data_IF_283796739944
#
_entry.id   IF_283796739944
#
_cell.length_a   1.000
_cell.length_b   1.000
_cell.length_c   1.000
_cell.angle_alpha   90.00
_cell.angle_beta   90.00
_cell.angle_gamma   90.00
#
_symmetry.space_group_name_H-M   'P 1'
#
loop_
_entity.id
_entity.type
_entity.pdbx_description
1 polymer ?
#
# COMPACT_ATOMS: atom_id res chain seq x y z
N UNK A 1 -27.27 13.11 42.76
CA UNK A 1 -26.84 11.98 41.08
C UNK A 1 -26.58 13.15 39.79
N UNK A 2 -26.38 14.46 40.19
CA UNK A 2 -25.86 15.08 38.59
C UNK A 2 -24.20 14.62 37.97
N UNK A 3 -23.15 14.42 39.37
CA UNK A 3 -22.00 14.09 38.95
C UNK A 3 -21.83 12.82 37.89
N UNK A 4 -22.65 11.81 37.90
CA UNK A 4 -22.38 10.52 37.76
C UNK A 4 -22.74 10.77 35.92
N UNK A 5 -23.70 11.44 35.86
CA UNK A 5 -23.82 11.90 34.26
C UNK A 5 -22.84 12.88 33.57
N UNK A 6 -22.25 13.44 34.60
CA UNK A 6 -21.06 13.87 33.85
C UNK A 6 -19.21 13.40 33.70
N UNK A 7 -19.83 12.52 34.30
CA UNK A 7 -18.42 11.23 34.43
C UNK A 7 -18.58 10.36 33.08
N UNK A 8 -20.17 10.50 33.25
CA UNK A 8 -20.15 9.48 31.38
C UNK A 8 -19.83 10.18 30.18
N UNK A 9 -20.49 11.40 30.42
CA UNK A 9 -20.18 12.44 29.32
C UNK A 9 -18.59 12.46 29.25
N UNK A 10 -17.71 13.04 30.37
CA UNK A 10 -15.83 12.34 29.97
C UNK A 10 -15.36 11.49 29.40
N UNK A 11 -16.01 10.20 29.83
CA UNK A 11 -15.51 9.11 29.39
C UNK A 11 -15.37 9.01 28.25
N UNK A 12 -16.82 9.33 27.32
CA UNK A 12 -17.40 9.46 26.33
C UNK A 12 -16.89 9.97 25.26
N UNK A 13 -16.38 11.28 25.89
CA UNK A 13 -15.81 12.43 25.40
C UNK A 13 -14.10 11.91 24.72
N UNK A 14 -14.00 11.27 26.09
CA UNK A 14 -12.34 11.07 26.50
C UNK A 14 -12.41 9.79 24.87
N UNK A 15 -13.01 8.89 25.05
CA UNK A 15 -13.29 7.88 23.88
C UNK A 15 -13.48 8.09 22.37
N UNK A 16 -13.91 8.82 22.46
CA UNK A 16 -14.50 9.62 21.16
C UNK A 16 -14.10 10.00 20.48
N UNK A 17 -13.08 11.29 20.98
CA UNK A 17 -12.29 11.97 20.52
C UNK A 17 -10.98 11.57 20.37
N UNK A 18 -10.39 10.33 20.48
CA UNK A 18 -8.92 9.53 19.39
C UNK A 18 -9.49 8.69 18.53
N UNK A 19 -10.72 8.33 18.69
CA UNK A 19 -11.08 7.20 17.81
C UNK A 19 -11.28 8.17 16.49
N UNK A 20 -12.19 9.22 17.09
CA UNK A 20 -12.56 10.50 15.63
C UNK A 20 -11.04 10.55 14.92
N UNK A 21 -9.82 11.60 15.93
CA UNK A 21 -8.89 11.69 15.61
C UNK A 21 -8.26 10.67 14.32
N UNK A 22 -8.52 9.43 15.46
CA UNK A 22 -7.17 8.26 14.53
C UNK A 22 -8.46 7.93 13.35
N UNK A 23 -9.33 7.92 12.79
CA UNK A 23 -10.28 8.10 11.70
C UNK A 23 -10.04 8.78 11.02
N UNK A 24 -10.33 10.08 10.77
CA UNK A 24 -9.19 11.57 10.09
C UNK A 24 -8.02 11.71 9.90
N UNK A 25 -7.31 10.94 10.69
CA UNK A 25 -5.48 10.76 10.29
C UNK A 25 -5.49 9.41 9.54
N UNK A 26 -6.21 8.69 9.16
CA UNK A 26 -5.68 7.01 8.61
C UNK A 26 -6.48 7.68 7.10
N UNK A 27 -8.00 8.33 7.11
CA UNK A 27 -8.31 9.01 5.89
C UNK A 27 -7.00 9.69 5.28
N UNK A 28 -6.70 10.83 6.07
CA UNK A 28 -6.04 11.81 5.49
C UNK A 28 -4.19 11.29 5.00
N UNK A 29 -3.60 10.41 5.79
CA UNK A 29 -2.69 9.40 4.99
C UNK A 29 -2.89 8.71 4.36
N UNK A 30 -4.12 7.91 3.98
CA UNK A 30 -4.31 6.96 2.51
C UNK A 30 -4.45 7.47 1.63
N UNK A 31 -4.63 9.11 1.92
CA UNK A 31 -5.42 9.70 0.29
C UNK A 31 -4.36 10.71 -0.41
N UNK A 32 -3.58 11.36 1.05
CA UNK A 32 -2.65 12.41 0.61
C UNK A 32 -1.15 11.60 0.02
N UNK A 33 -1.20 12.13 -1.26
CA UNK A 33 -0.08 11.23 -2.09
C UNK A 33 1.11 12.11 -1.35
N UNK A 34 2.48 12.15 -0.94
CA UNK A 34 3.24 12.63 -1.36
C UNK A 34 4.21 12.54 -2.25
N UNK A 35 4.67 11.46 -3.01
CA UNK A 35 5.49 11.17 -4.22
C UNK A 35 3.90 9.98 -5.06
N UNK A 36 4.28 10.04 -6.23
CA UNK A 36 4.31 8.89 -7.18
C UNK A 36 4.97 9.04 -8.41
N UNK A 37 5.40 8.06 -9.21
CA UNK A 37 6.08 7.82 -10.27
C UNK A 37 6.12 6.02 -10.67
N UNK A 38 6.93 5.86 -11.57
CA UNK A 38 6.77 4.61 -12.12
C UNK A 38 8.23 3.51 -11.80
N UNK A 39 8.01 2.35 -12.06
CA UNK A 39 9.00 1.61 -11.57
C UNK A 39 9.10 0.25 -12.85
N UNK A 40 10.11 0.40 -13.33
CA UNK A 40 10.21 -0.87 -14.66
C UNK A 40 11.22 -2.03 -13.77
N UNK A 41 10.52 -3.38 -13.84
CA UNK A 41 10.77 -4.56 -13.44
C UNK A 41 10.29 -5.94 -13.63
N UNK A 42 10.76 -6.65 -12.89
CA UNK A 42 10.03 -8.26 -13.35
C UNK A 42 9.45 -8.27 -12.25
N UNK A 43 8.04 -9.04 -12.40
CA UNK A 43 7.20 -9.11 -11.07
C UNK A 43 6.97 -10.59 -10.27
N UNK A 44 8.02 -10.30 -9.52
CA UNK A 44 8.66 -11.63 -8.97
C UNK A 44 7.76 -12.34 -8.11
N UNK A 45 6.45 -11.74 -7.42
CA UNK A 45 5.42 -12.19 -6.43
C UNK A 45 4.72 -10.97 -6.17
N UNK A 46 3.47 -11.69 -5.86
CA UNK A 46 1.89 -10.84 -5.39
C UNK A 46 1.61 -11.90 -4.42
N UNK A 47 0.89 -11.75 -2.98
CA UNK A 47 0.59 -12.46 -1.95
C UNK A 47 -0.53 -11.69 -1.13
N UNK A 48 -1.32 -13.03 -0.83
CA UNK A 48 -2.49 -11.68 0.20
C UNK A 48 -2.19 -12.44 1.05
N UNK A 49 -1.12 -11.93 2.25
CA UNK A 49 -0.72 -11.94 3.56
C UNK A 49 -1.55 -10.94 4.40
N UNK A 50 -1.17 -11.14 5.64
CA UNK A 50 -1.61 -10.68 6.85
C UNK A 50 -2.29 -11.45 7.83
N UNK A 51 -2.07 -10.89 9.11
CA UNK A 51 -2.68 -12.26 9.98
C UNK A 51 -3.64 -11.86 10.76
N UNK A 52 -4.27 -10.29 11.19
CA UNK A 52 -5.12 -9.78 11.52
C UNK A 52 -6.43 -9.47 9.70
N UNK A 53 -5.40 -8.56 9.34
CA UNK A 53 -6.01 -7.70 7.71
C UNK A 53 -4.96 -8.45 6.78
N UNK A 54 -5.82 -8.94 5.79
CA UNK A 54 -4.77 -9.79 4.70
C UNK A 54 -5.03 -8.44 3.80
N UNK A 55 -3.89 -8.14 2.84
CA UNK A 55 -2.87 -7.17 2.03
C UNK A 55 -2.44 -7.75 0.94
N UNK A 56 -2.66 -7.30 -0.28
CA UNK A 56 -2.09 -7.98 -1.53
C UNK A 56 -1.13 -6.92 -1.20
N UNK A 57 0.43 -7.64 -1.31
CA UNK A 57 2.16 -7.00 -0.94
C UNK A 57 2.92 -8.01 -2.35
N UNK A 58 3.15 -7.31 -2.93
CA UNK A 58 4.26 -7.50 -4.49
C UNK A 58 5.76 -7.40 -4.30
N UNK A 59 6.06 -7.43 -4.83
CA UNK A 59 7.61 -7.60 -5.16
C UNK A 59 8.40 -7.50 -6.41
N UNK A 60 8.55 -6.27 -7.08
CA UNK A 60 9.35 -5.91 -8.07
C UNK A 60 11.05 -6.00 -8.27
N UNK A 61 11.65 -6.72 -8.94
CA UNK A 61 12.90 -7.02 -9.41
C UNK A 61 13.06 -6.09 -10.43
N UNK A 62 14.39 -5.33 -9.70
CA UNK A 62 14.78 -3.86 -10.49
C UNK A 62 16.12 -4.42 -10.87
N UNK A 63 16.46 -5.05 -11.94
CA UNK A 63 17.43 -5.39 -13.23
C UNK A 63 18.12 -4.19 -13.50
N UNK A 64 19.49 -3.30 -13.13
CA UNK A 64 20.10 -2.73 -14.39
C UNK A 64 21.19 -3.29 -14.41
N UNK A 65 21.58 -4.08 -14.52
CA UNK A 65 23.04 -4.86 -14.21
C UNK A 65 22.90 -6.38 -14.87
N UNK A 66 22.78 -7.27 -15.80
CA UNK A 66 23.01 -8.43 -15.42
C UNK A 66 24.21 -9.40 -14.50
N UNK A 67 24.32 -9.96 -13.64
CA UNK A 67 25.12 -10.78 -12.99
C UNK A 67 25.19 -8.95 -11.50
N UNK A 68 24.55 -8.06 -11.14
CA UNK A 68 24.67 -7.72 -9.96
C UNK A 68 23.22 -8.38 -8.75
N UNK A 69 23.19 -8.36 -7.91
CA UNK A 69 22.31 -8.46 -6.98
C UNK A 69 21.06 -7.10 -7.06
N UNK A 70 19.96 -7.80 -7.97
CA UNK A 70 18.86 -7.03 -8.17
C UNK A 70 18.37 -5.90 -7.14
N UNK A 71 17.71 -4.78 -7.47
CA UNK A 71 17.14 -4.54 -6.34
C UNK A 71 15.53 -4.32 -6.27
N UNK A 72 15.18 -4.78 -4.91
CA UNK A 72 13.58 -5.51 -4.42
C UNK A 72 12.75 -4.27 -4.47
N UNK A 73 11.63 -3.98 -5.09
CA UNK A 73 10.73 -2.92 -4.80
C UNK A 73 9.55 -3.30 -4.22
N UNK A 74 9.34 -3.36 -2.81
CA UNK A 74 8.18 -4.11 -2.49
C UNK A 74 6.93 -2.69 -2.23
N UNK A 75 5.72 -3.18 -3.07
CA UNK A 75 4.72 -2.45 -3.25
C UNK A 75 3.18 -3.35 -2.46
N UNK A 76 2.30 -2.46 -1.95
CA UNK A 76 1.13 -2.70 -1.37
C UNK A 76 -0.26 -2.79 -3.37
N UNK A 77 -1.26 -3.65 -3.17
CA UNK A 77 -1.82 -2.90 -3.91
C UNK A 77 -3.39 -3.38 -3.37
N UNK A 78 -3.92 -2.09 -3.22
CA UNK A 78 -5.31 -2.37 -3.00
C UNK A 78 -6.80 -2.73 -3.65
N UNK A 79 -6.33 -2.36 -4.97
CA UNK A 79 -7.25 -2.13 -6.06
C UNK A 79 -7.62 -3.91 -6.26
N UNK A 80 -8.74 -4.59 -6.60
CA UNK A 80 -8.62 -5.74 -7.13
C UNK A 80 -8.89 -6.13 -8.50
N UNK A 81 -8.69 -4.99 -9.18
CA UNK A 81 -8.67 -5.02 -10.38
C UNK A 81 -7.31 -5.27 -10.88
N UNK A 82 -6.66 -4.13 -9.86
CA UNK A 82 -5.02 -3.84 -10.16
C UNK A 82 -4.11 -5.09 -9.99
N UNK A 83 -4.72 -5.99 -9.02
CA UNK A 83 -4.46 -7.31 -8.56
C UNK A 83 -4.46 -8.46 -9.95
N UNK A 84 -5.09 -8.17 -10.41
CA UNK A 84 -5.35 -9.00 -11.45
C UNK A 84 -4.29 -8.54 -13.07
N UNK A 85 -3.99 -7.59 -13.00
CA UNK A 85 -3.02 -6.97 -13.91
C UNK A 85 -1.64 -7.29 -13.29
N UNK A 86 -1.68 -7.30 -11.88
CA UNK A 86 -0.57 -7.38 -11.82
C UNK A 86 0.02 -9.14 -12.13
N UNK A 87 -0.88 -9.97 -11.05
CA UNK A 87 -0.80 -11.16 -11.55
C UNK A 87 -0.55 -11.73 -12.82
N UNK A 88 -1.20 -11.52 -13.48
CA UNK A 88 -1.29 -11.39 -14.98
C UNK A 88 0.49 -11.61 -15.70
N UNK A 89 1.13 -9.91 -14.86
CA UNK A 89 2.32 -9.63 -15.46
C UNK A 89 3.74 -10.45 -14.41
N UNK A 90 2.85 -11.73 -14.01
CA UNK A 90 3.70 -12.29 -12.48
C UNK A 90 4.91 -12.97 -13.50
N UNK A 91 6.26 -12.74 -13.40
CA UNK A 91 7.44 -13.44 -14.70
C UNK A 91 7.43 -12.73 -15.54
N UNK A 92 6.94 -11.45 -15.75
CA UNK A 92 7.06 -10.98 -16.62
C UNK A 92 7.67 -9.29 -16.69
N UNK A 93 8.11 -8.42 -17.84
CA UNK A 93 8.50 -7.22 -17.37
C UNK A 93 7.72 -6.42 -17.18
N UNK A 94 7.18 -5.44 -16.27
CA UNK A 94 6.06 -4.58 -16.24
C UNK A 94 6.79 -2.93 -15.77
N UNK A 95 5.63 -2.12 -15.97
CA UNK A 95 5.98 -0.81 -15.22
C UNK A 95 4.81 -1.11 -14.73
N UNK A 96 5.02 -0.68 -13.76
CA UNK A 96 4.23 -0.59 -11.97
C UNK A 96 3.88 1.07 -12.23
N UNK A 97 3.13 1.52 -12.06
CA UNK A 97 2.84 3.34 -11.50
C UNK A 97 2.00 2.95 -9.90
N UNK A 98 2.83 4.12 -9.19
CA UNK A 98 2.79 4.00 -7.79
C UNK A 98 2.09 5.15 -7.16
N UNK A 99 2.09 5.14 -6.25
CA UNK A 99 1.50 7.11 -4.83
C UNK A 99 2.22 5.81 -3.94
N UNK A 100 3.38 6.76 -3.34
CA UNK A 100 3.95 6.58 -2.10
C UNK A 100 2.74 7.66 -0.85
N UNK A 101 1.93 6.50 -0.02
CA UNK A 101 1.53 7.58 1.10
C UNK A 101 2.31 7.53 2.29
N UNK A 102 2.85 8.83 2.95
CA UNK A 102 3.42 8.59 4.48
C UNK A 102 2.87 8.64 5.34
N UNK A 103 3.20 8.13 6.62
CA UNK A 103 2.93 8.02 7.75
C UNK A 103 1.58 7.06 7.85
N UNK A 104 1.50 6.06 7.01
CA UNK A 104 0.45 4.68 6.94
C UNK A 104 0.21 3.90 8.19
N UNK A 105 -0.81 4.24 9.37
CA UNK A 105 -0.93 4.28 10.45
C UNK A 105 -0.40 2.36 11.09
N UNK A 106 -0.80 1.69 10.09
CA UNK A 106 -1.17 0.35 10.18
C UNK A 106 -1.11 -0.48 9.21
N UNK A 107 -0.31 -1.61 9.44
CA UNK A 107 0.05 -2.84 8.63
C UNK A 107 -1.38 -3.33 7.96
N UNK A 108 -2.64 -2.80 8.40
CA UNK A 108 -3.40 -3.61 7.90
C UNK A 108 -4.38 -2.65 6.78
N UNK A 109 -3.74 -1.33 6.06
CA UNK A 109 -3.74 -0.57 4.85
C UNK A 109 -2.76 -1.23 3.97
N UNK A 110 -1.47 -1.65 4.62
CA UNK A 110 -0.48 -1.97 3.56
C UNK A 110 0.88 -2.33 4.30
N UNK A 111 2.15 -3.37 3.76
CA UNK A 111 3.04 -3.43 4.72
C UNK A 111 3.80 -2.42 4.05
N UNK A 112 3.67 -2.08 2.84
CA UNK A 112 4.44 -0.24 2.02
C UNK A 112 3.95 0.64 2.17
N UNK A 113 4.81 1.90 2.18
CA UNK A 113 4.20 3.35 1.84
C UNK A 113 3.86 3.28 0.29
N UNK A 114 3.95 2.12 -0.66
CA UNK A 114 4.53 2.45 -1.71
C UNK A 114 2.90 1.61 -2.44
N UNK A 115 1.74 2.23 -3.17
CA UNK A 115 0.58 1.79 -3.29
C UNK A 115 0.30 1.74 -5.35
N UNK A 116 0.38 0.96 -5.36
CA UNK A 116 0.53 0.64 -6.90
C UNK A 116 -1.11 0.52 -7.36
N UNK A 117 -1.03 1.58 -8.41
CA UNK A 117 -2.82 1.71 -9.26
C UNK A 117 -2.75 1.39 -10.82
N UNK A 118 -1.89 1.03 -11.01
CA UNK A 118 -1.92 0.24 -12.53
C UNK A 118 -0.97 -0.38 -13.00
N UNK A 119 -0.78 -1.31 -13.63
CA UNK A 119 0.66 -1.99 -14.28
C UNK A 119 0.11 -2.25 -15.63
N UNK A 120 1.32 -2.23 -16.37
CA UNK A 120 1.40 -2.13 -18.14
C UNK A 120 2.56 -3.14 -18.19
N UNK A 121 2.10 -3.58 -19.09
CA UNK A 121 3.50 -4.80 -19.94
C UNK A 121 4.17 -3.84 -20.56
N UNK A 122 5.56 -4.05 -20.33
CA UNK A 122 6.82 -4.08 -20.99
C UNK A 122 7.05 -4.55 -22.37
N UNK A 123 6.65 -3.99 -23.69
CA UNK A 123 7.37 -5.28 -24.85
C UNK A 123 8.73 -4.65 -24.79
N UNK A 124 9.34 -5.32 -24.38
CA UNK A 124 10.90 -5.46 -24.85
C UNK A 124 10.67 -5.48 -26.32
N UNK A 125 11.46 -4.26 -27.21
CA UNK A 125 11.62 -3.73 -28.34
C UNK A 125 12.66 -4.78 -28.60
N UNK A 126 12.38 -6.32 -29.08
CA UNK A 126 14.06 -6.73 -29.88
C UNK A 126 14.70 -5.67 -30.67
N UNK A 127 15.58 -4.89 -30.38
CA UNK A 127 16.83 -4.47 -31.13
C UNK A 127 18.25 -5.79 -31.46
#
# INVERSE_FOLDING_TARGET
>A
MSNMGKFIKIIFWLILFPVVFLTLYTWASLNWVYSYGERIGYVQKLSNKGWVCKTWEGELVLVTIPGTQAEKFHFTVRDPAVVLKVNQLAGERARLLYKEHRGVPSNCFGETSYFVYDAQPIEDEKQ
#
